data_IF_545303428606
#
_entry.id   IF_545303428606
#
_cell.length_a   1.000
_cell.length_b   1.000
_cell.length_c   1.000
_cell.angle_alpha   90.00
_cell.angle_beta   90.00
_cell.angle_gamma   90.00
#
_symmetry.space_group_name_H-M   'P 1'
#
loop_
_entity.id
_entity.type
_entity.pdbx_description
1 polymer ?
#
# COMPACT_ATOMS: atom_id res chain seq x y z
N UNK A 1 -16.88 14.17 1.34
CA UNK A 1 -15.52 14.21 1.39
C UNK A 1 -15.72 13.87 -0.56
N UNK A 2 -14.63 14.57 -0.79
CA UNK A 2 -14.45 14.43 -2.58
C UNK A 2 -13.06 13.41 -2.38
N UNK A 3 -13.22 12.30 -3.38
CA UNK A 3 -12.06 11.57 -3.83
C UNK A 3 -11.06 11.91 -4.04
N UNK A 4 -9.82 11.50 -3.80
CA UNK A 4 -8.42 12.23 -3.71
C UNK A 4 -8.27 12.00 -5.49
N UNK A 5 -7.04 12.68 -5.58
CA UNK A 5 -7.06 12.75 -7.29
C UNK A 5 -5.87 11.15 -7.64
N UNK A 6 -4.99 10.54 -5.57
CA UNK A 6 -4.50 9.60 -5.88
C UNK A 6 -4.94 8.81 -4.39
N UNK A 7 -4.40 7.27 -4.43
CA UNK A 7 -4.75 6.39 -3.27
C UNK A 7 -3.87 7.07 -2.49
N UNK A 8 -4.77 7.12 -1.26
CA UNK A 8 -3.94 8.06 -0.03
C UNK A 8 -4.55 6.65 1.23
N UNK A 9 -3.87 6.75 2.74
CA UNK A 9 -3.95 5.95 3.54
C UNK A 9 -4.23 7.01 4.83
N UNK A 10 -5.34 6.47 5.77
CA UNK A 10 -5.55 6.76 6.74
C UNK A 10 -5.73 5.77 8.17
N UNK A 11 -5.53 6.79 9.28
CA UNK A 11 -5.09 5.80 9.83
C UNK A 11 -6.25 5.83 11.18
N UNK A 12 -7.35 5.32 10.82
CA UNK A 12 -8.64 5.67 11.68
C UNK A 12 -8.86 4.77 13.14
N UNK A 13 -8.55 5.54 14.47
CA UNK A 13 -8.23 5.01 15.80
C UNK A 13 -9.93 5.13 16.43
N UNK A 14 -10.07 3.60 17.03
CA UNK A 14 -11.01 3.22 18.02
C UNK A 14 -10.48 3.48 19.51
N UNK A 15 -11.04 4.13 20.19
CA UNK A 15 -10.75 4.58 21.58
C UNK A 15 -11.92 4.33 22.78
N UNK A 16 -11.75 3.25 23.21
CA UNK A 16 -13.06 3.00 24.72
C UNK A 16 -12.96 4.03 25.50
N UNK A 17 -13.77 5.10 25.87
CA UNK A 17 -13.68 6.18 26.72
C UNK A 17 -14.74 5.73 28.06
N UNK A 18 -14.03 6.11 29.35
CA UNK A 18 -14.63 5.72 30.34
C UNK A 18 -16.21 6.32 30.70
N UNK A 19 -16.93 4.81 31.69
CA UNK A 19 -18.33 5.74 31.90
C UNK A 19 -18.14 7.12 32.72
N UNK A 20 -17.38 7.44 33.08
CA UNK A 20 -17.39 8.75 34.08
C UNK A 20 -16.98 9.61 32.79
N UNK A 21 -16.50 9.38 31.82
CA UNK A 21 -16.01 10.69 30.88
C UNK A 21 -17.08 10.40 29.86
N UNK A 22 -17.71 9.64 29.81
CA UNK A 22 -19.04 9.04 28.89
C UNK A 22 -20.40 9.99 29.32
N UNK A 23 -20.47 9.90 30.58
CA UNK A 23 -21.73 9.89 31.87
C UNK A 23 -21.24 11.39 32.69
N UNK A 24 -21.94 12.22 32.29
CA UNK A 24 -21.52 13.58 32.67
C UNK A 24 -22.33 14.16 33.41
N UNK A 25 -22.56 13.22 34.26
CA UNK A 25 -23.84 13.62 35.28
C UNK A 25 -23.54 12.24 36.40
N UNK A 26 -23.37 13.07 37.99
CA UNK A 26 -22.84 12.42 38.86
C UNK A 26 -23.08 11.20 39.29
N UNK A 27 -23.02 10.45 40.38
CA UNK A 27 -23.27 10.12 41.61
C UNK A 27 -22.05 9.10 42.03
N UNK A 28 -21.99 9.98 42.80
CA UNK A 28 -20.66 9.51 43.85
C UNK A 28 -21.24 8.50 44.90
N UNK A 29 -21.13 6.95 44.75
CA UNK A 29 -20.72 6.48 46.41
C UNK A 29 -19.88 5.88 46.78
N UNK A 30 -19.23 5.86 48.10
CA UNK A 30 -18.27 5.39 48.66
C UNK A 30 -17.97 3.91 48.67
N UNK A 31 -16.71 3.33 48.81
CA UNK A 31 -16.78 2.10 49.53
C UNK A 31 -15.05 2.16 49.67
N UNK A 32 -14.59 2.44 50.52
CA UNK A 32 -13.23 1.95 51.44
C UNK A 32 -12.78 0.29 50.92
N UNK A 33 -12.19 -0.02 49.80
CA UNK A 33 -11.16 -1.51 49.96
C UNK A 33 -9.96 -1.20 49.26
N UNK A 34 -8.77 -1.31 50.34
CA UNK A 34 -7.89 -1.29 49.51
C UNK A 34 -7.65 -2.76 48.12
N UNK A 35 -7.77 -2.53 47.22
CA UNK A 35 -7.72 -3.46 45.55
C UNK A 35 -6.81 -3.07 45.08
N UNK A 36 -5.71 -3.27 44.53
CA UNK A 36 -5.30 -2.61 43.45
C UNK A 36 -5.95 -2.57 42.15
N UNK A 37 -6.23 -1.96 41.89
CA UNK A 37 -6.92 -1.42 40.03
C UNK A 37 -6.08 -0.46 39.47
N UNK A 38 -5.87 -1.54 38.23
CA UNK A 38 -5.26 -1.98 36.89
C UNK A 38 -6.19 -0.99 35.97
N UNK A 39 -5.98 -0.62 35.33
CA UNK A 39 -6.61 0.42 34.40
C UNK A 39 -5.88 -0.04 32.94
N UNK A 40 -6.85 -0.64 32.30
CA UNK A 40 -6.06 -0.93 30.78
C UNK A 40 -6.97 -0.05 29.58
N UNK A 41 -6.02 0.60 28.60
CA UNK A 41 -6.54 1.01 27.64
C UNK A 41 -6.26 0.54 26.28
N UNK A 42 -6.98 0.39 25.35
CA UNK A 42 -7.01 -0.26 24.27
C UNK A 42 -7.28 0.11 23.21
N UNK A 43 -6.18 1.01 22.48
CA UNK A 43 -6.95 1.66 21.17
C UNK A 43 -6.70 0.96 19.54
N UNK A 44 -7.40 0.71 19.00
CA UNK A 44 -7.79 -0.14 17.78
C UNK A 44 -7.65 1.29 16.56
N UNK A 45 -6.78 0.62 15.56
CA UNK A 45 -6.44 1.55 14.76
C UNK A 45 -6.72 0.53 13.40
N UNK A 46 -7.50 0.77 12.49
CA UNK A 46 -7.84 0.79 10.83
C UNK A 46 -7.37 1.38 10.05
N UNK A 47 -6.65 0.82 9.32
CA UNK A 47 -5.59 1.17 8.22
C UNK A 47 -6.78 1.42 6.57
N UNK A 48 -6.81 2.23 6.77
CA UNK A 48 -7.90 2.40 5.32
C UNK A 48 -7.19 2.99 4.23
N UNK A 49 -7.83 2.85 3.10
CA UNK A 49 -7.22 3.06 1.88
C UNK A 49 -8.23 3.30 1.17
N UNK A 50 -7.94 4.88 0.73
CA UNK A 50 -9.02 5.86 -0.19
C UNK A 50 -8.78 5.56 -1.53
N UNK A 51 -9.43 4.86 -2.45
CA UNK A 51 -9.37 5.38 -3.44
C UNK A 51 -9.34 6.49 -4.42
N UNK A 52 -8.77 6.89 -5.18
CA UNK A 52 -9.12 8.12 -6.36
C UNK A 52 -9.81 8.31 -6.89
N UNK A 53 -10.10 9.37 -7.41
CA UNK A 53 -10.91 9.64 -8.56
C UNK A 53 -11.83 8.81 -9.64
N UNK A 54 -9.66 8.55 -10.20
CA UNK A 54 -9.75 7.82 -11.53
C UNK A 54 -8.31 7.03 -10.79
N UNK A 55 -8.76 5.50 -10.91
CA UNK A 55 -7.82 4.66 -10.63
C UNK A 55 -6.81 4.17 -12.34
N UNK A 56 -5.85 4.34 -11.90
CA UNK A 56 -4.72 3.95 -13.04
C UNK A 56 -3.60 3.23 -12.30
N UNK A 57 -3.30 1.95 -12.35
CA UNK A 57 -2.39 1.17 -12.37
C UNK A 57 -0.86 1.44 -13.16
N UNK A 58 0.20 1.91 -13.04
CA UNK A 58 0.95 2.28 -14.48
C UNK A 58 2.22 2.28 -13.37
N UNK A 59 3.03 1.40 -13.40
CA UNK A 59 4.78 1.14 -13.70
C UNK A 59 5.38 1.30 -14.45
N UNK A 60 6.67 1.89 -14.25
CA UNK A 60 7.90 2.33 -14.64
C UNK A 60 9.24 1.87 -14.21
N UNK A 61 9.93 1.50 -15.63
CA UNK A 61 11.84 1.08 -14.90
C UNK A 61 12.44 2.14 -15.22
N UNK A 62 13.36 2.74 -14.50
CA UNK A 62 14.31 4.02 -14.89
C UNK A 62 15.32 3.00 -14.89
N UNK A 63 15.71 3.20 -16.38
CA UNK A 63 17.05 3.04 -16.82
C UNK A 63 18.45 3.14 -16.17
N UNK A 64 18.16 4.63 -15.53
CA UNK A 64 19.58 5.47 -14.74
C UNK A 64 20.06 4.57 -13.27
N UNK A 65 19.07 4.45 -12.70
CA UNK A 65 19.03 4.50 -11.62
C UNK A 65 18.25 2.73 -11.56
N UNK A 66 18.51 1.92 -12.17
CA UNK A 66 17.42 0.77 -12.42
C UNK A 66 16.38 0.14 -11.04
N UNK A 67 15.76 1.66 -11.14
CA UNK A 67 14.59 1.40 -9.79
C UNK A 67 13.21 1.45 -10.94
N UNK A 68 12.18 1.26 -10.10
CA UNK A 68 10.66 1.74 -10.78
C UNK A 68 10.15 2.68 -10.49
N UNK A 69 9.02 3.06 -10.82
CA UNK A 69 8.32 4.25 -10.35
C UNK A 69 6.85 4.18 -10.94
N UNK A 70 5.80 4.00 -9.78
CA UNK A 70 4.57 4.46 -9.96
C UNK A 70 4.08 5.70 -10.42
N UNK A 71 3.82 5.46 -11.88
CA UNK A 71 3.10 7.12 -12.27
C UNK A 71 1.69 6.88 -12.82
N UNK A 72 0.70 5.86 -11.86
CA UNK A 72 -0.21 5.37 -11.51
C UNK A 72 -0.97 6.84 -10.55
N UNK A 73 -1.81 5.96 -10.33
CA UNK A 73 -2.99 6.85 -8.96
C UNK A 73 -3.38 5.71 -8.22
N UNK A 74 -2.97 4.39 -7.77
CA UNK A 74 -3.64 3.23 -7.23
C UNK A 74 -2.12 2.41 -6.82
N UNK A 75 -1.82 2.33 -5.76
CA UNK A 75 -0.73 1.32 -5.19
C UNK A 75 -0.94 -0.18 -6.02
N UNK A 76 0.75 -0.19 -6.07
CA UNK A 76 0.52 -2.02 -7.04
C UNK A 76 1.25 -3.05 -6.42
N UNK A 77 0.72 -3.63 -5.69
CA UNK A 77 1.45 -5.20 -5.24
C UNK A 77 1.63 -5.88 -6.32
N UNK A 78 2.83 -5.74 -6.05
CA UNK A 78 3.51 -6.60 -7.54
C UNK A 78 4.31 -8.09 -6.53
N UNK A 79 3.60 -9.11 -7.82
CA UNK A 79 3.94 -10.23 -7.22
C UNK A 79 4.91 -11.09 -8.02
N UNK A 80 5.02 -11.00 -8.91
CA UNK A 80 6.13 -11.40 -10.06
C UNK A 80 6.74 -10.74 -10.94
N UNK A 81 7.91 -10.62 -11.53
CA UNK A 81 8.38 -10.09 -12.34
C UNK A 81 9.26 -10.72 -13.59
N UNK A 82 8.59 -10.21 -14.74
CA UNK A 82 9.03 -10.96 -15.67
C UNK A 82 10.22 -10.79 -16.55
N UNK A 83 11.44 -11.46 -17.31
CA UNK A 83 12.34 -11.09 -17.37
C UNK A 83 12.36 -10.98 -19.26
N UNK A 84 12.11 -10.82 -19.64
CA UNK A 84 11.61 -11.57 -21.21
C UNK A 84 12.85 -11.62 -22.71
N UNK A 85 13.11 -12.58 -23.13
CA UNK A 85 14.27 -12.39 -23.83
C UNK A 85 13.70 -12.34 -25.20
N UNK A 86 14.23 -11.44 -26.07
CA UNK A 86 14.16 -11.80 -27.16
C UNK A 86 13.40 -13.32 -28.21
N UNK A 87 12.36 -13.42 -28.49
CA UNK A 87 12.07 -14.82 -28.90
C UNK A 87 12.24 -16.47 -28.01
N UNK A 88 11.92 -15.82 -26.70
CA UNK A 88 11.91 -16.58 -26.11
C UNK A 88 10.62 -16.35 -24.68
N UNK A 89 10.33 -17.42 -23.80
CA UNK A 89 9.27 -16.73 -22.81
C UNK A 89 10.00 -16.59 -21.55
N UNK A 90 9.22 -15.23 -21.08
CA UNK A 90 9.65 -14.70 -19.67
C UNK A 90 9.98 -15.56 -19.27
N UNK A 91 11.08 -15.28 -17.91
CA UNK A 91 11.70 -16.01 -17.21
C UNK A 91 11.00 -15.04 -15.84
N UNK A 92 10.09 -15.98 -15.06
CA UNK A 92 9.30 -15.44 -13.93
C UNK A 92 10.09 -15.59 -12.46
N UNK A 93 9.99 -14.26 -11.75
CA UNK A 93 10.81 -14.20 -10.55
C UNK A 93 9.82 -13.59 -9.12
N UNK A 94 8.92 -14.55 -8.44
CA UNK A 94 8.13 -14.24 -7.18
C UNK A 94 9.02 -13.15 -6.33
N UNK A 95 8.19 -11.99 -6.58
CA UNK A 95 8.37 -10.98 -5.78
C UNK A 95 7.32 -10.22 -4.86
N UNK A 96 7.40 -9.87 -3.41
CA UNK A 96 6.52 -9.17 -2.52
C UNK A 96 7.07 -7.57 -2.40
N UNK A 97 6.47 -6.99 -3.16
CA UNK A 97 6.60 -5.43 -2.87
C UNK A 97 5.46 -4.40 -3.21
N UNK A 98 5.40 -3.67 -2.73
CA UNK A 98 4.11 -2.89 -3.07
C UNK A 98 4.53 -1.44 -3.59
N UNK A 99 4.12 -0.93 -3.93
CA UNK A 99 4.99 0.54 -5.15
C UNK A 99 3.75 1.18 -4.86
N UNK A 100 3.45 2.16 -3.58
CA UNK A 100 2.81 3.54 -3.61
C UNK A 100 2.46 4.70 -4.92
N UNK A 101 1.94 5.42 -5.41
CA UNK A 101 1.96 6.21 -6.53
C UNK A 101 2.75 7.12 -5.91
N UNK A 102 3.67 7.40 -6.61
CA UNK A 102 4.30 8.62 -6.69
C UNK A 102 6.03 8.39 -6.13
N UNK A 103 6.16 7.01 -5.61
CA UNK A 103 7.21 6.29 -4.98
C UNK A 103 8.36 5.60 -6.20
N UNK A 104 9.68 5.64 -6.06
CA UNK A 104 10.67 5.34 -6.59
C UNK A 104 11.06 4.14 -5.84
N UNK A 105 11.31 2.91 -6.06
CA UNK A 105 11.85 2.48 -5.66
C UNK A 105 12.86 0.79 -6.14
N UNK A 106 13.65 0.23 -5.42
CA UNK A 106 14.17 -0.83 -6.02
C UNK A 106 13.65 -2.02 -6.47
N UNK A 107 13.75 -3.32 -7.26
CA UNK A 107 13.35 -4.34 -7.28
C UNK A 107 13.75 -5.55 -6.64
N UNK A 108 13.87 -6.00 -5.40
CA UNK A 108 15.58 -6.63 -4.89
C UNK A 108 15.26 -7.79 -6.04
N UNK A 109 16.46 -8.12 -6.25
CA UNK A 109 17.58 -9.23 -7.56
C UNK A 109 17.12 -8.98 -8.41
N UNK A 110 16.37 -8.17 -9.05
CA UNK A 110 16.27 -7.45 -10.16
C UNK A 110 17.00 -6.49 -10.86
N UNK A 111 17.34 -6.44 -11.76
CA UNK A 111 19.00 -5.85 -12.38
C UNK A 111 17.83 -5.41 -14.18
N UNK A 112 17.53 -4.23 -14.60
CA UNK A 112 17.18 -3.60 -15.68
C UNK A 112 18.15 -3.39 -16.64
N UNK A 113 18.09 -3.89 -17.40
CA UNK A 113 19.38 -3.46 -18.49
C UNK A 113 18.58 -3.47 -20.23
N UNK A 114 18.82 -2.08 -20.88
CA UNK A 114 18.45 -1.96 -22.38
C UNK A 114 18.42 -3.35 -23.01
N UNK A 115 17.72 -3.73 -24.14
CA UNK A 115 17.35 -4.40 -24.98
C UNK A 115 16.86 -5.63 -24.00
N UNK A 116 16.16 -5.92 -23.45
CA UNK A 116 15.13 -6.39 -22.40
C UNK A 116 14.14 -6.11 -22.27
N UNK A 117 13.01 -6.81 -22.61
CA UNK A 117 11.46 -6.92 -22.60
C UNK A 117 11.28 -7.17 -20.61
N UNK A 118 10.73 -6.01 -20.16
CA UNK A 118 10.22 -6.54 -18.61
C UNK A 118 8.56 -6.51 -18.66
N UNK A 119 8.34 -7.57 -17.79
CA UNK A 119 6.76 -7.70 -17.26
C UNK A 119 6.60 -7.84 -16.18
N UNK A 120 5.24 -7.75 -15.43
CA UNK A 120 4.80 -7.47 -14.39
C UNK A 120 3.75 -8.53 -14.01
N UNK A 121 3.42 -9.28 -12.81
CA UNK A 121 1.75 -9.85 -12.06
C UNK A 121 1.61 -8.79 -11.28
N UNK A 122 0.66 -8.23 -10.71
CA UNK A 122 0.42 -7.33 -9.67
C UNK A 122 -1.11 -7.73 -9.78
N UNK A 123 -1.62 -7.61 -8.11
CA UNK A 123 -2.67 -8.09 -7.31
C UNK A 123 -3.73 -6.35 -8.18
N UNK A 124 -4.43 -6.57 -8.58
CA UNK A 124 -5.40 -5.00 -9.27
C UNK A 124 -6.62 -5.00 -7.91
N UNK A 125 -6.35 -4.36 -7.26
CA UNK A 125 -7.17 -4.02 -5.69
C UNK A 125 -8.32 -3.55 -6.24
N UNK A 126 -8.45 -2.70 -7.25
CA UNK A 126 -9.78 -1.95 -7.62
C UNK A 126 -10.81 -3.30 -8.32
N UNK A 127 -9.79 -4.16 -8.95
CA UNK A 127 -10.60 -4.90 -9.99
C UNK A 127 -10.48 -6.22 -8.92
N UNK A 128 -10.19 -6.57 -8.33
CA UNK A 128 -10.28 -8.02 -7.37
C UNK A 128 -9.89 -9.23 -8.06
N UNK A 129 -8.59 -8.60 -8.58
CA UNK A 129 -7.50 -9.74 -9.33
C UNK A 129 -6.50 -9.63 -9.96
N UNK A 130 -5.76 -10.32 -10.27
CA UNK A 130 -3.96 -10.43 -10.84
C UNK A 130 -4.30 -9.91 -12.58
N UNK A 131 -3.54 -9.03 -12.78
CA UNK A 131 -3.07 -8.43 -13.93
C UNK A 131 -1.66 -8.43 -14.70
N UNK A 132 -1.31 -8.99 -15.44
CA UNK A 132 -0.42 -8.90 -15.76
C UNK A 132 -0.05 -7.47 -17.17
N UNK A 133 0.81 -6.77 -16.87
CA UNK A 133 1.24 -5.62 -17.75
C UNK A 133 2.77 -6.07 -18.43
N UNK A 134 3.23 -5.13 -19.42
CA UNK A 134 4.18 -4.40 -19.89
C UNK A 134 5.34 -3.84 -18.50
N UNK A 135 6.33 -3.87 -18.23
CA UNK A 135 7.48 -2.89 -17.66
C UNK A 135 8.08 -1.70 -18.36
N UNK A 136 7.52 -0.74 -18.90
CA UNK A 136 8.25 -0.31 -19.94
C UNK A 136 9.11 0.69 -19.21
N UNK A 137 10.06 1.11 -20.11
CA UNK A 137 11.37 2.28 -19.71
C UNK A 137 10.45 3.87 -19.70
N UNK A 138 10.26 4.44 -18.33
CA UNK A 138 10.61 6.06 -18.17
C UNK A 138 11.42 6.60 -19.14
N UNK A 139 10.63 7.71 -19.75
CA UNK A 139 11.06 8.32 -20.89
C UNK A 139 12.35 9.73 -20.10
N UNK A 140 13.54 9.68 -20.64
CA UNK A 140 14.57 10.61 -19.75
C UNK A 140 13.73 11.79 -20.49
N UNK A 141 13.71 12.93 -19.88
CA UNK A 141 13.50 14.20 -19.97
C UNK A 141 14.72 14.95 -20.67
#
# INVERSE_FOLDING_TARGET
MTPPERETTCRVYFEGVSEAAFNSHSDKKNQSRKTAQVGVNIIWGALVHVAPRKAKASLKYIPSTGNIINDGTIRIPVTEVGVCNPGRECIWEKKALTVYPESETSIPQIRFSAGNTYKIKYFNWTKNRTEETELPASQAN
#
